data_IF_196002005516
#
_entry.id   IF_196002005516
#
_cell.length_a   1.000
_cell.length_b   1.000
_cell.length_c   1.000
_cell.angle_alpha   90.00
_cell.angle_beta   90.00
_cell.angle_gamma   90.00
#
_symmetry.space_group_name_H-M   'P 1'
#
loop_
_entity.id
_entity.type
_entity.pdbx_description
1 polymer ?
#
# COMPACT_ATOMS: atom_id res chain seq x y z
N UNK A 1 -56.90 -11.11 3.75
CA UNK A 1 -55.79 -11.19 4.85
C UNK A 1 -54.99 -12.45 5.19
N UNK A 2 -55.60 -14.09 5.08
CA UNK A 2 -54.96 -15.19 5.01
C UNK A 2 -54.01 -15.30 3.90
N UNK A 3 -54.97 -15.10 2.83
CA UNK A 3 -53.95 -14.81 1.27
C UNK A 3 -52.56 -13.83 1.18
N UNK A 4 -52.61 -12.53 2.01
CA UNK A 4 -51.90 -12.18 2.27
C UNK A 4 -50.87 -12.30 3.19
N UNK A 5 -50.88 -13.09 4.11
CA UNK A 5 -49.80 -13.57 5.29
C UNK A 5 -49.33 -14.51 4.10
N UNK A 6 -49.93 -15.58 3.86
CA UNK A 6 -49.23 -16.44 2.76
C UNK A 6 -48.27 -16.41 1.65
N UNK A 7 -49.00 -15.21 0.86
CA UNK A 7 -48.01 -14.15 -0.06
C UNK A 7 -46.93 -13.82 0.30
N UNK A 8 -46.94 -13.01 1.86
CA UNK A 8 -45.78 -12.90 2.74
C UNK A 8 -44.72 -13.99 2.71
N UNK A 9 -45.29 -14.66 3.49
CA UNK A 9 -44.43 -15.93 3.76
C UNK A 9 -43.65 -16.86 2.47
N UNK A 10 -44.59 -16.92 1.54
CA UNK A 10 -43.88 -17.16 0.03
C UNK A 10 -42.89 -16.42 -0.21
N UNK A 11 -43.39 -15.33 -0.21
CA UNK A 11 -42.10 -14.23 -0.83
C UNK A 11 -40.88 -14.12 0.38
N UNK A 12 -40.95 -14.62 1.38
CA UNK A 12 -39.70 -14.61 2.27
C UNK A 12 -38.87 -15.83 2.20
N UNK A 13 -40.02 -16.79 1.86
CA UNK A 13 -38.89 -18.31 1.39
C UNK A 13 -38.58 -18.24 0.00
N UNK A 14 -38.89 -17.34 -0.84
CA UNK A 14 -38.27 -17.39 -2.12
C UNK A 14 -37.33 -15.98 -1.81
N UNK A 15 -37.26 -15.23 -1.04
CA UNK A 15 -36.53 -14.24 -0.70
C UNK A 15 -35.22 -15.18 -0.30
N UNK A 16 -35.27 -16.25 0.69
CA UNK A 16 -33.96 -16.91 1.58
C UNK A 16 -33.75 -17.85 0.27
N UNK A 17 -34.21 -18.37 -0.11
CA UNK A 17 -34.11 -19.27 -1.17
C UNK A 17 -33.06 -18.80 -2.56
N UNK A 18 -33.23 -17.78 -3.08
CA UNK A 18 -32.93 -17.17 -3.86
C UNK A 18 -31.85 -16.72 -3.56
N UNK A 19 -31.47 -16.12 -2.09
CA UNK A 19 -30.23 -15.93 -1.18
C UNK A 19 -29.18 -17.00 -1.09
N UNK A 20 -29.96 -17.89 -0.86
CA UNK A 20 -29.10 -18.92 -0.54
C UNK A 20 -28.71 -19.99 -1.96
N UNK A 21 -29.43 -19.73 -2.95
CA UNK A 21 -28.91 -20.11 -4.52
C UNK A 21 -28.09 -18.92 -4.76
N UNK A 22 -28.14 -17.57 -4.76
CA UNK A 22 -26.80 -16.32 -4.91
C UNK A 22 -25.66 -16.63 -4.09
N UNK A 23 -26.03 -17.41 -2.63
CA UNK A 23 -24.31 -17.52 -2.08
C UNK A 23 -23.97 -18.78 -2.46
N UNK A 24 -24.36 -19.58 -2.73
CA UNK A 24 -24.10 -21.18 -3.43
C UNK A 24 -23.82 -20.75 -4.83
N UNK A 25 -24.22 -20.19 -5.34
CA UNK A 25 -23.64 -20.44 -7.06
C UNK A 25 -23.26 -19.04 -7.20
N UNK A 26 -22.95 -18.13 -6.91
CA UNK A 26 -22.66 -16.58 -7.24
C UNK A 26 -21.41 -16.88 -6.30
N UNK A 27 -20.72 -17.76 -5.67
CA UNK A 27 -19.43 -18.20 -4.88
C UNK A 27 -18.75 -18.97 -5.65
N UNK A 28 -19.37 -20.16 -6.35
CA UNK A 28 -19.18 -20.95 -7.66
C UNK A 28 -19.01 -20.26 -8.73
N UNK A 29 -19.26 -19.29 -9.24
CA UNK A 29 -18.55 -18.87 -10.52
C UNK A 29 -18.47 -17.88 -10.44
N UNK A 30 -18.18 -16.58 -9.84
CA UNK A 30 -17.64 -15.01 -9.71
C UNK A 30 -16.58 -15.07 -8.70
N UNK A 31 -16.61 -16.31 -7.89
CA UNK A 31 -15.36 -16.01 -6.67
C UNK A 31 -15.79 -15.43 -5.73
N UNK A 32 -14.86 -15.40 -4.74
CA UNK A 32 -15.12 -14.39 -3.25
C UNK A 32 -14.92 -12.82 -3.05
N UNK A 33 -14.69 -11.94 -4.41
CA UNK A 33 -14.18 -11.14 -4.21
C UNK A 33 -15.17 -10.16 -4.86
N UNK A 34 -16.15 -10.57 -5.66
CA UNK A 34 -17.86 -9.85 -5.85
C UNK A 34 -18.92 -9.47 -4.96
N UNK A 35 -19.05 -10.45 -3.88
CA UNK A 35 -20.26 -10.25 -2.98
C UNK A 35 -19.28 -9.18 -1.93
N UNK A 36 -17.98 -9.01 -1.83
CA UNK A 36 -17.49 -7.87 -1.03
C UNK A 36 -17.31 -6.64 -1.51
N UNK A 37 -17.54 -6.55 -3.14
CA UNK A 37 -17.48 -5.17 -3.97
C UNK A 37 -19.21 -5.30 -3.64
N UNK A 38 -19.91 -5.66 -3.63
CA UNK A 38 -21.78 -5.33 -3.43
C UNK A 38 -21.61 -4.74 -1.91
N UNK A 39 -21.26 -5.67 -0.88
CA UNK A 39 -21.22 -5.08 0.23
C UNK A 39 -20.50 -3.98 0.43
N UNK A 40 -19.75 -3.15 -0.30
CA UNK A 40 -18.89 -1.62 -0.42
C UNK A 40 -19.80 -1.07 -0.70
N UNK A 41 -20.77 -1.11 -1.41
CA UNK A 41 -21.75 -0.36 -2.26
C UNK A 41 -23.27 -0.14 -1.38
N UNK A 42 -23.22 -0.85 -0.58
CA UNK A 42 -24.86 -0.63 0.29
C UNK A 42 -24.59 -0.58 1.41
N UNK A 43 -23.24 -0.21 2.23
CA UNK A 43 -23.23 -0.22 3.71
C UNK A 43 -24.07 -0.14 4.84
N UNK A 44 -24.01 -1.73 4.88
CA UNK A 44 -25.35 -1.73 6.43
C UNK A 44 -26.63 -1.74 5.55
N UNK A 45 -26.81 -1.47 4.72
CA UNK A 45 -28.54 -1.53 3.93
C UNK A 45 -28.31 -2.74 2.98
N UNK A 46 -29.53 -3.63 4.19
CA UNK A 46 -29.62 -4.85 3.60
C UNK A 46 -30.59 -4.76 2.33
N UNK A 47 -31.67 -3.99 2.26
CA UNK A 47 -32.93 -4.16 1.39
C UNK A 47 -32.05 -4.00 0.08
N UNK A 48 -31.40 -2.73 0.10
CA UNK A 48 -30.34 -2.55 -1.27
C UNK A 48 -29.92 -3.46 -1.59
N UNK A 49 -28.87 -4.09 -0.70
CA UNK A 49 -28.05 -5.19 -0.62
C UNK A 49 -28.94 -6.05 -1.89
N UNK A 50 -30.27 -6.72 -0.95
CA UNK A 50 -31.12 -7.67 -1.72
C UNK A 50 -31.59 -7.05 -3.30
N UNK A 51 -32.00 -5.98 -3.43
CA UNK A 51 -32.49 -5.54 -4.90
C UNK A 51 -31.45 -5.68 -5.58
N UNK A 52 -29.83 -5.59 -5.09
CA UNK A 52 -28.64 -5.56 -6.14
C UNK A 52 -28.49 -7.02 -6.44
N UNK A 53 -28.60 -7.59 -5.44
CA UNK A 53 -28.48 -9.64 -5.90
C UNK A 53 -29.80 -10.04 -6.96
N UNK A 54 -30.60 -9.24 -6.55
CA UNK A 54 -32.35 -9.60 -7.89
C UNK A 54 -31.19 -9.17 -9.02
N UNK A 55 -30.95 -7.88 -9.12
CA UNK A 55 -30.46 -7.68 -10.58
C UNK A 55 -29.52 -7.86 -11.11
N UNK A 56 -28.64 -8.81 -10.20
CA UNK A 56 -27.29 -9.29 -11.12
C UNK A 56 -28.04 -10.96 -10.98
N UNK A 57 -28.91 -11.51 -10.32
CA UNK A 57 -29.64 -12.52 -10.39
C UNK A 57 -30.21 -13.42 -12.10
N UNK A 58 -31.26 -11.90 -12.12
CA UNK A 58 -32.11 -11.89 -13.32
C UNK A 58 -31.40 -11.77 -14.82
N UNK A 59 -29.86 -10.97 -14.82
CA UNK A 59 -29.14 -10.78 -15.94
C UNK A 59 -28.84 -12.33 -15.78
N UNK A 60 -28.02 -13.23 -14.76
CA UNK A 60 -27.49 -14.03 -15.19
C UNK A 60 -28.50 -15.35 -15.50
N UNK A 61 -29.96 -15.46 -15.03
CA UNK A 61 -30.49 -16.19 -15.57
C UNK A 61 -31.23 -16.07 -16.93
N UNK A 62 -31.22 -14.64 -17.46
CA UNK A 62 -32.07 -13.79 -18.68
C UNK A 62 -33.37 -14.11 -18.31
N UNK A 63 -33.69 -13.71 -17.03
CA UNK A 63 -35.45 -13.76 -16.16
C UNK A 63 -35.72 -12.38 -16.02
N UNK A 64 -36.99 -11.86 -16.91
CA UNK A 64 -37.24 -10.88 -16.95
C UNK A 64 -38.12 -10.41 -15.62
N UNK A 65 -38.95 -11.58 -15.50
CA UNK A 65 -39.89 -11.10 -14.36
C UNK A 65 -38.83 -11.19 -13.02
N UNK A 66 -37.68 -11.35 -12.30
CA UNK A 66 -37.09 -11.12 -11.56
C UNK A 66 -36.43 -9.74 -11.51
N UNK A 67 -36.17 -9.41 -12.76
CA UNK A 67 -35.80 -8.22 -13.21
C UNK A 67 -37.13 -6.82 -12.64
N UNK A 68 -37.99 -7.31 -13.44
CA UNK A 68 -39.20 -6.33 -12.77
C UNK A 68 -39.58 -6.42 -11.57
N UNK A 69 -39.45 -7.66 -10.59
CA UNK A 69 -39.44 -7.35 -8.94
C UNK A 69 -38.52 -6.69 -8.70
N UNK A 70 -37.12 -6.66 -9.44
CA UNK A 70 -36.25 -5.81 -8.23
C UNK A 70 -36.66 -4.40 -9.18
N UNK A 71 -37.21 -4.01 -9.82
CA UNK A 71 -37.58 -2.84 -9.99
C UNK A 71 -38.14 -2.38 -9.42
N UNK A 72 -39.47 -3.13 -8.67
CA UNK A 72 -40.65 -2.69 -7.77
C UNK A 72 -39.99 -2.55 -6.39
N UNK A 73 -38.84 -3.64 -5.98
CA UNK A 73 -38.70 -3.24 -4.63
C UNK A 73 -37.67 -1.72 -4.60
N UNK A 74 -36.83 -1.71 -5.90
CA UNK A 74 -36.54 -0.32 -5.70
C UNK A 74 -37.28 1.06 -5.41
N UNK A 75 -38.06 0.72 -6.36
CA UNK A 75 -39.21 1.72 -6.29
C UNK A 75 -39.80 1.91 -4.95
N UNK A 76 -40.21 0.65 -4.32
CA UNK A 76 -41.07 0.76 -2.94
C UNK A 76 -39.79 1.52 -1.73
N UNK A 77 -38.01 1.34 -2.18
CA UNK A 77 -37.66 1.73 -1.36
C UNK A 77 -36.97 3.50 -1.41
N UNK A 78 -37.54 3.67 -3.01
CA UNK A 78 -37.29 5.17 -3.02
C UNK A 78 -38.38 5.57 -2.85
N UNK A 79 -39.69 5.17 -2.68
CA UNK A 79 -40.99 5.87 -1.71
C UNK A 79 -40.83 6.04 -0.36
N UNK A 80 -40.38 4.70 0.17
CA UNK A 80 -40.07 4.98 1.73
C UNK A 80 -39.08 6.06 1.82
N UNK A 81 -37.97 6.50 1.46
CA UNK A 81 -37.29 7.75 1.32
C UNK A 81 -37.52 9.06 1.08
N UNK A 82 -38.93 8.93 0.00
CA UNK A 82 -39.04 10.51 -0.05
C UNK A 82 -40.51 10.69 1.15
N UNK A 83 -40.54 9.44 1.80
CA UNK A 83 -41.75 9.95 2.61
C UNK A 83 -40.77 9.83 4.05
N UNK A 84 -39.86 9.39 4.32
CA UNK A 84 -39.06 9.27 6.34
C UNK A 84 -37.78 9.83 6.27
N UNK A 85 -37.78 10.85 6.88
CA UNK A 85 -36.28 11.42 7.54
C UNK A 85 -35.47 10.43 7.65
N UNK A 86 -35.92 9.10 8.28
CA UNK A 86 -34.69 8.02 8.67
C UNK A 86 -33.94 7.31 7.96
N UNK A 87 -34.62 7.55 6.38
CA UNK A 87 -33.31 6.66 4.98
C UNK A 87 -32.34 7.53 4.84
N UNK A 88 -31.21 6.54 4.92
CA UNK A 88 -29.99 6.90 4.68
C UNK A 88 -29.64 7.23 3.02
N UNK A 89 -29.82 8.59 2.48
CA UNK A 89 -29.38 9.04 1.30
C UNK A 89 -28.34 8.57 0.41
N UNK A 90 -27.52 8.73 1.21
CA UNK A 90 -26.23 8.54 0.89
C UNK A 90 -25.79 6.49 0.35
N UNK A 91 -26.87 5.87 1.16
CA UNK A 91 -27.01 4.72 0.78
C UNK A 91 -27.42 4.36 -0.48
N UNK A 92 -28.38 4.85 -0.68
CA UNK A 92 -29.42 4.58 -2.08
C UNK A 92 -27.99 5.21 -3.08
N UNK A 93 -27.19 6.56 -2.84
CA UNK A 93 -26.51 6.82 -3.69
C UNK A 93 -25.76 6.16 -4.50
N UNK A 94 -24.79 5.07 -3.30
CA UNK A 94 -23.57 3.99 -3.36
C UNK A 94 -24.52 3.27 -4.30
N UNK A 95 -25.78 2.68 -3.82
CA UNK A 95 -26.71 1.67 -4.63
C UNK A 95 -26.64 1.91 -5.86
N UNK A 96 -26.94 3.11 -6.39
CA UNK A 96 -27.31 3.94 -7.82
C UNK A 96 -26.29 3.86 -8.41
N UNK A 97 -25.33 4.27 -7.90
CA UNK A 97 -23.96 4.06 -8.85
C UNK A 97 -23.49 2.77 -9.17
N UNK A 98 -23.50 2.00 -8.36
CA UNK A 98 -23.32 0.68 -8.62
C UNK A 98 -24.17 -0.11 -9.68
N UNK A 99 -25.57 0.37 -9.67
CA UNK A 99 -27.11 -0.21 -10.73
C UNK A 99 -26.31 0.06 -11.95
N UNK A 100 -26.17 1.63 -12.28
CA UNK A 100 -25.58 2.24 -13.14
C UNK A 100 -24.07 2.04 -14.01
N UNK A 101 -22.73 1.62 -13.27
CA UNK A 101 -22.29 1.56 -13.57
C UNK A 101 -21.89 -0.08 -13.89
N UNK A 102 -22.72 -0.78 -13.52
CA UNK A 102 -22.89 -2.02 -13.68
C UNK A 102 -24.09 -2.76 -15.42
N UNK A 103 -24.29 -1.24 -15.61
CA UNK A 103 -25.02 -1.14 -16.19
C UNK A 103 -26.71 -2.50 -15.91
N UNK A 104 -26.81 -2.22 -14.63
CA UNK A 104 -28.53 -3.25 -14.23
C UNK A 104 -29.47 -2.02 -14.44
N UNK A 105 -29.44 -1.16 -14.31
CA UNK A 105 -30.15 -0.02 -14.84
C UNK A 105 -29.52 0.81 -15.80
N UNK A 106 -30.73 1.39 -16.59
CA UNK A 106 -30.15 2.55 -17.72
C UNK A 106 -30.20 3.72 -17.09
N UNK A 107 -29.46 5.13 -17.36
CA UNK A 107 -29.29 6.26 -17.13
C UNK A 107 -28.39 6.79 -17.17
N UNK A 108 -28.13 8.30 -17.23
CA UNK A 108 -26.94 9.18 -16.52
C UNK A 108 -26.45 9.45 -15.41
N UNK A 109 -25.14 9.37 -14.62
CA UNK A 109 -25.28 9.02 -13.28
C UNK A 109 -25.36 10.92 -13.00
N UNK A 110 -25.03 11.57 -13.57
CA UNK A 110 -25.49 13.00 -13.07
C UNK A 110 -26.86 13.24 -13.08
N UNK A 111 -27.67 12.41 -13.65
CA UNK A 111 -29.23 12.83 -13.77
C UNK A 111 -29.60 12.42 -13.08
N UNK A 112 -29.29 10.68 -12.42
CA UNK A 112 -30.04 9.96 -10.93
C UNK A 112 -29.61 10.48 -10.01
N UNK A 113 -28.69 10.86 -9.78
CA UNK A 113 -28.14 11.39 -8.54
C UNK A 113 -27.85 12.83 -7.97
N UNK A 114 -28.60 13.57 -9.18
CA UNK A 114 -28.85 14.99 -9.11
C UNK A 114 -29.68 15.54 -7.83
N UNK A 115 -30.40 14.46 -7.10
CA UNK A 115 -31.46 14.92 -5.93
C UNK A 115 -30.56 14.53 -4.74
N UNK A 116 -29.51 13.51 -4.76
CA UNK A 116 -28.71 12.92 -3.30
C UNK A 116 -27.74 14.32 -3.30
N UNK A 117 -26.96 14.56 -4.60
CA UNK A 117 -26.04 15.54 -4.74
C UNK A 117 -26.26 16.96 -3.97
N UNK A 118 -27.86 17.06 -4.66
CA UNK A 118 -28.32 18.89 -4.44
C UNK A 118 -28.96 18.76 -2.50
N UNK A 119 -29.66 17.30 -2.10
CA UNK A 119 -29.49 17.24 -0.43
C UNK A 119 -28.46 17.52 0.12
N UNK A 120 -26.98 16.62 -0.48
CA UNK A 120 -25.61 17.25 0.09
C UNK A 120 -25.33 18.35 0.17
N UNK A 121 -25.07 19.06 -0.98
CA UNK A 121 -25.08 20.53 -1.02
C UNK A 121 -25.52 21.36 0.19
N UNK A 122 -26.91 21.18 0.33
CA UNK A 122 -27.99 21.98 1.42
C UNK A 122 -27.01 21.66 2.83
N UNK A 123 -26.45 20.29 3.01
CA UNK A 123 -26.02 19.49 4.19
C UNK A 123 -24.67 20.28 4.33
N UNK A 124 -24.17 20.37 3.32
CA UNK A 124 -22.88 20.68 3.28
C UNK A 124 -22.47 22.77 3.83
N UNK A 125 -23.87 23.48 3.51
CA UNK A 125 -23.79 24.70 2.92
C UNK A 125 -24.78 24.79 4.98
N UNK A 126 -25.56 23.70 4.96
CA UNK A 126 -26.31 24.39 6.80
C UNK A 126 -24.82 23.83 7.59
N UNK A 127 -23.76 23.13 7.42
CA UNK A 127 -22.74 22.57 8.46
C UNK A 127 -23.32 21.75 9.75
N UNK A 128 -24.26 21.01 9.28
CA UNK A 128 -25.59 20.41 10.36
C UNK A 128 -25.08 18.46 9.86
N UNK A 129 -24.45 18.22 10.45
CA UNK A 129 -23.74 16.56 10.26
C UNK A 129 -23.74 16.08 11.92
N UNK A 130 -24.84 15.66 12.16
CA UNK A 130 -25.11 15.46 13.79
C UNK A 130 -24.94 14.13 14.07
N UNK A 131 -24.48 13.09 13.29
CA UNK A 131 -23.71 11.58 13.92
C UNK A 131 -22.52 11.49 12.74
N UNK A 132 -21.47 10.79 13.45
CA UNK A 132 -20.48 9.93 12.57
C UNK A 132 -20.88 8.98 11.47
N UNK A 133 -22.06 8.18 11.84
CA UNK A 133 -22.20 7.34 10.50
C UNK A 133 -22.88 7.93 9.47
N UNK A 134 -23.66 9.05 9.33
CA UNK A 134 -24.13 10.18 8.24
C UNK A 134 -22.78 10.39 7.58
N UNK A 135 -21.65 11.19 8.51
CA UNK A 135 -20.64 11.53 8.05
C UNK A 135 -19.54 10.89 7.10
N UNK A 136 -19.60 9.49 7.47
CA UNK A 136 -19.15 8.78 7.00
C UNK A 136 -19.67 8.12 5.79
N UNK A 137 -21.15 7.53 6.07
CA UNK A 137 -21.68 7.34 4.77
C UNK A 137 -21.71 8.68 3.79
N UNK A 138 -22.05 9.55 3.94
CA UNK A 138 -21.48 11.05 2.68
C UNK A 138 -19.79 10.81 1.95
N UNK A 139 -19.04 10.97 3.16
CA UNK A 139 -18.23 10.99 2.51
C UNK A 139 -17.48 9.41 1.45
N UNK A 140 -17.97 8.56 1.97
CA UNK A 140 -17.83 7.37 0.99
C UNK A 140 -18.68 7.64 -0.25
N UNK A 141 -19.97 8.04 -0.28
CA UNK A 141 -20.50 8.54 -1.16
C UNK A 141 -19.71 9.42 -2.53
N UNK A 142 -19.34 10.47 -1.17
CA UNK A 142 -18.52 11.19 -2.89
C UNK A 142 -17.13 10.45 -3.50
N UNK A 143 -17.24 9.71 -2.12
CA UNK A 143 -15.64 8.94 -2.83
C UNK A 143 -15.69 7.81 -3.77
N UNK A 144 -16.88 7.64 -4.24
CA UNK A 144 -17.88 6.69 -5.23
C UNK A 144 -17.77 7.64 -6.12
N UNK A 145 -18.46 9.22 -5.98
CA UNK A 145 -18.62 9.81 -7.39
C UNK A 145 -17.61 10.54 -7.86
N UNK A 146 -16.20 10.71 -6.97
CA UNK A 146 -15.27 11.28 -7.74
C UNK A 146 -14.44 10.48 -8.28
N UNK A 147 -14.95 9.03 -7.97
CA UNK A 147 -13.81 7.72 -9.12
C UNK A 147 -14.31 7.78 -10.37
N UNK A 148 -15.08 8.68 -11.08
CA UNK A 148 -15.40 8.71 -12.43
C UNK A 148 -14.73 9.14 -13.78
N UNK A 149 -14.12 8.25 -14.13
CA UNK A 149 -13.20 8.44 -15.55
C UNK A 149 -13.55 9.98 -16.21
N UNK A 150 -14.98 9.77 -16.85
CA UNK A 150 -15.98 10.99 -17.70
C UNK A 150 -16.83 11.99 -16.88
N UNK A 151 -17.02 12.09 -16.24
CA UNK A 151 -17.84 12.64 -15.55
C UNK A 151 -17.87 14.31 -15.70
N UNK A 152 -18.80 14.90 -15.87
CA UNK A 152 -19.14 16.30 -15.93
C UNK A 152 -18.38 17.55 -14.93
N UNK A 153 -17.07 18.14 -15.71
CA UNK A 153 -15.99 18.65 -15.10
C UNK A 153 -16.67 19.50 -13.76
N UNK A 154 -17.76 20.65 -13.85
CA UNK A 154 -18.88 21.10 -12.72
C UNK A 154 -19.23 20.11 -11.60
N UNK A 155 -19.81 19.10 -11.92
CA UNK A 155 -20.33 18.22 -11.13
C UNK A 155 -19.20 17.53 -10.47
N UNK A 156 -18.15 17.04 -11.03
CA UNK A 156 -16.77 16.79 -10.29
C UNK A 156 -16.43 17.93 -9.18
N UNK A 157 -15.91 18.84 -9.69
CA UNK A 157 -15.65 19.97 -8.88
C UNK A 157 -16.35 19.95 -7.52
N UNK A 158 -17.78 20.38 -8.04
CA UNK A 158 -18.64 20.58 -6.50
C UNK A 158 -18.40 19.31 -5.55
N UNK A 159 -18.54 17.66 -6.62
CA UNK A 159 -18.18 17.23 -5.03
C UNK A 159 -17.03 17.08 -4.46
N UNK A 160 -16.20 17.54 -5.10
CA UNK A 160 -14.58 17.35 -4.37
C UNK A 160 -14.77 18.89 -3.15
N UNK A 161 -15.39 19.87 -3.49
CA UNK A 161 -15.65 20.99 -2.55
C UNK A 161 -16.22 20.26 -1.33
N UNK A 162 -17.08 20.17 -1.92
CA UNK A 162 -18.25 18.85 -0.80
C UNK A 162 -17.47 17.65 0.67
N UNK A 163 -16.81 17.37 -0.39
CA UNK A 163 -15.99 16.33 0.41
C UNK A 163 -15.20 17.35 0.99
N UNK A 164 -14.22 17.82 0.07
CA UNK A 164 -13.20 19.14 1.51
C UNK A 164 -13.83 19.27 2.62
N UNK A 165 -15.42 19.73 2.56
CA UNK A 165 -15.83 20.07 3.56
C UNK A 165 -16.15 18.94 4.32
N UNK A 166 -16.61 17.96 4.33
CA UNK A 166 -16.91 16.58 5.07
C UNK A 166 -15.87 16.42 5.88
N UNK A 167 -14.50 16.37 5.18
CA UNK A 167 -13.14 15.99 5.26
C UNK A 167 -12.93 16.82 6.83
N UNK A 168 -13.31 17.99 6.55
CA UNK A 168 -12.95 18.85 7.89
C UNK A 168 -13.83 18.69 9.19
N UNK A 169 -14.98 18.24 8.70
CA UNK A 169 -16.05 17.93 9.92
C UNK A 169 -15.71 16.87 10.77
N UNK A 170 -14.40 15.59 9.96
CA UNK A 170 -13.98 14.31 10.85
C UNK A 170 -13.32 14.68 12.50
N UNK A 171 -12.62 16.46 12.19
CA UNK A 171 -12.28 16.83 13.80
C UNK A 171 -12.72 16.64 14.79
N UNK A 172 -14.05 16.44 14.42
CA UNK A 172 -15.47 16.31 15.70
C UNK A 172 -15.90 15.05 16.14
N UNK A 173 -15.32 14.01 15.45
CA UNK A 173 -15.32 12.70 15.80
C UNK A 173 -14.21 12.56 16.11
N UNK A 174 -14.06 10.80 17.31
CA UNK A 174 -13.26 10.15 17.44
C UNK A 174 -13.52 9.07 16.11
N UNK A 175 -12.48 9.16 15.52
CA UNK A 175 -12.16 7.81 14.40
C UNK A 175 -11.49 6.87 14.92
N UNK A 176 -12.14 5.64 14.69
CA UNK A 176 -11.72 4.10 15.59
C UNK A 176 -11.87 3.04 14.45
N UNK A 177 -10.89 1.58 15.25
CA UNK A 177 -10.79 1.16 13.97
C UNK A 177 -11.91 0.03 12.72
N UNK A 178 -12.86 0.33 13.16
CA UNK A 178 -14.14 -0.37 11.96
C UNK A 178 -13.98 0.75 11.51
N UNK A 179 -13.58 1.86 11.36
CA UNK A 179 -13.81 3.00 10.22
C UNK A 179 -12.91 2.58 8.90
N UNK A 180 -12.21 1.34 8.92
CA UNK A 180 -11.03 0.84 8.27
C UNK A 180 -11.59 0.88 6.35
N UNK A 181 -12.94 0.27 6.56
CA UNK A 181 -13.17 0.75 5.11
C UNK A 181 -13.40 1.55 4.55
N UNK A 182 -13.57 2.80 5.08
CA UNK A 182 -13.68 4.37 4.79
C UNK A 182 -12.66 4.85 4.41
N UNK A 183 -11.56 4.44 4.60
CA UNK A 183 -10.06 5.07 4.29
C UNK A 183 -9.27 4.48 3.56
N UNK A 184 -9.86 3.20 3.04
CA UNK A 184 -9.28 2.55 1.87
C UNK A 184 -10.11 3.07 0.82
N UNK A 185 -11.30 3.35 0.25
CA UNK A 185 -11.76 4.03 -0.12
C UNK A 185 -11.15 5.69 -0.58
N UNK A 186 -11.02 6.19 0.59
CA UNK A 186 -10.37 7.64 -0.01
C UNK A 186 -9.07 7.74 -0.60
N UNK A 187 -8.52 6.48 -0.26
CA UNK A 187 -6.97 6.60 -1.01
C UNK A 187 -7.27 6.39 -2.87
N UNK A 188 -8.15 5.78 -3.08
CA UNK A 188 -8.37 6.54 -4.27
C UNK A 188 -8.67 7.53 -5.05
N UNK A 189 -9.45 8.44 -3.54
CA UNK A 189 -9.70 10.02 -4.18
C UNK A 189 -8.16 11.20 -3.99
N UNK A 190 -7.15 9.97 -3.10
CA UNK A 190 -5.76 10.83 -3.01
C UNK A 190 -5.35 11.03 -4.22
N UNK A 191 -5.93 9.90 -5.43
CA UNK A 191 -4.75 9.62 -6.13
C UNK A 191 -5.73 10.27 -7.54
N UNK A 192 -6.57 10.67 -7.36
CA UNK A 192 -7.22 11.77 -8.36
C UNK A 192 -6.85 13.22 -7.99
N UNK A 193 -6.09 13.47 -7.03
CA UNK A 193 -5.20 15.32 -7.42
C UNK A 193 -6.09 15.97 -6.52
N UNK A 194 -6.70 15.58 -5.21
CA UNK A 194 -7.91 16.34 -4.18
C UNK A 194 -6.29 16.91 -2.85
N UNK A 195 -6.41 17.50 -2.33
CA UNK A 195 -5.66 18.48 -1.66
C UNK A 195 -4.84 18.09 -0.86
N UNK A 196 -3.28 17.55 -0.53
CA UNK A 196 -2.28 16.90 0.17
C UNK A 196 -2.80 17.09 2.01
N UNK A 197 -3.02 18.35 2.32
CA UNK A 197 -3.51 18.18 3.87
C UNK A 197 -4.42 17.57 4.03
N UNK A 198 -5.84 17.13 3.28
CA UNK A 198 -6.53 16.39 3.91
C UNK A 198 -6.39 14.99 3.93
N UNK A 199 -5.74 14.26 2.47
CA UNK A 199 -5.75 13.16 2.39
C UNK A 199 -4.22 12.88 3.69
N UNK A 200 -3.39 13.29 3.80
CA UNK A 200 -2.35 13.13 4.99
C UNK A 200 -2.86 13.27 6.32
N UNK A 201 -4.47 13.12 6.51
CA UNK A 201 -4.50 12.98 7.99
C UNK A 201 -5.81 11.58 8.22
N UNK A 202 -5.66 11.68 7.06
CA UNK A 202 -6.94 10.29 6.79
C UNK A 202 -5.78 8.86 7.00
N UNK A 203 -4.61 9.13 5.81
CA UNK A 203 -3.71 8.05 5.71
C UNK A 203 -2.91 8.28 7.17
N UNK A 204 -2.65 9.36 8.21
CA UNK A 204 -2.53 9.15 9.40
C UNK A 204 -3.01 8.54 10.53
N UNK A 205 -4.05 7.83 10.13
CA UNK A 205 -5.00 6.81 10.81
C UNK A 205 -4.42 5.31 10.19
N UNK A 206 -4.84 5.12 9.17
CA UNK A 206 -4.17 3.89 8.79
C UNK A 206 -2.30 3.53 8.92
N UNK A 207 -1.75 4.81 8.24
CA UNK A 207 -0.10 5.05 8.69
C UNK A 207 -0.02 3.98 10.35
N UNK A 208 -0.37 4.72 11.06
CA UNK A 208 -0.56 4.21 12.71
C UNK A 208 -0.83 2.69 12.64
N UNK A 209 -1.32 1.72 11.98
CA UNK A 209 -1.66 0.77 11.83
C UNK A 209 -0.27 -0.31 11.12
N UNK A 210 0.40 0.32 10.08
CA UNK A 210 1.38 -0.23 9.75
C UNK A 210 2.31 -0.76 10.06
N UNK A 211 2.81 -2.23 10.14
CA UNK A 211 3.89 -2.46 10.96
C UNK A 211 5.07 -3.06 9.50
N UNK A 212 5.73 -2.26 9.77
CA UNK A 212 7.33 -1.80 9.34
C UNK A 212 8.58 -3.07 9.73
N UNK A 213 9.33 -3.76 9.15
CA UNK A 213 10.61 -4.17 9.69
C UNK A 213 11.57 -3.87 8.73
N UNK A 214 12.72 -3.06 9.21
CA UNK A 214 14.27 -2.72 9.04
C UNK A 214 15.30 -3.59 9.18
N UNK A 215 15.61 -4.12 7.87
CA UNK A 215 16.61 -4.98 8.26
C UNK A 215 18.06 -4.70 7.56
N UNK A 216 18.97 -4.73 8.24
CA UNK A 216 20.32 -4.03 8.20
C UNK A 216 21.40 -5.35 8.39
N UNK A 217 21.59 -5.46 7.49
CA UNK A 217 23.14 -6.50 7.72
C UNK A 217 24.09 -5.45 7.43
N UNK A 218 25.30 -5.73 8.56
CA UNK A 218 26.53 -4.81 8.55
C UNK A 218 27.59 -5.47 9.02
N UNK A 219 28.73 -5.15 8.97
CA UNK A 219 30.36 -5.78 8.94
C UNK A 219 30.78 -4.55 9.08
N UNK A 220 31.20 -4.47 10.90
CA UNK A 220 31.64 -2.45 10.63
C UNK A 220 33.23 -2.61 10.52
N UNK A 221 33.37 -2.01 9.46
CA UNK A 221 34.45 -1.64 9.03
C UNK A 221 35.56 -0.22 9.55
N UNK A 222 34.96 0.79 9.50
CA UNK A 222 35.31 1.97 10.23
C UNK A 222 34.29 2.24 10.99
N UNK A 223 35.02 3.58 12.15
CA UNK A 223 34.67 4.43 13.01
C UNK A 223 32.96 5.35 12.25
N UNK A 224 33.09 5.70 11.42
CA UNK A 224 32.35 6.58 10.52
C UNK A 224 31.08 5.59 10.11
N UNK A 225 30.86 4.20 9.63
CA UNK A 225 30.20 3.47 9.57
C UNK A 225 29.47 3.05 10.66
N UNK A 226 30.32 2.69 12.03
CA UNK A 226 29.61 2.98 13.03
C UNK A 226 28.41 3.79 13.45
N UNK A 227 29.40 4.99 13.53
CA UNK A 227 28.55 6.44 13.52
C UNK A 227 27.37 6.51 12.69
N UNK A 228 27.23 6.65 11.55
CA UNK A 228 26.47 6.71 10.86
C UNK A 228 25.25 5.21 10.89
N UNK A 229 25.42 4.15 11.27
CA UNK A 229 24.51 3.21 12.20
C UNK A 229 23.72 3.53 13.42
N UNK A 230 24.44 4.07 14.03
CA UNK A 230 24.14 5.08 15.86
C UNK A 230 22.99 5.50 15.05
N UNK A 231 23.22 6.88 13.91
CA UNK A 231 22.28 7.56 13.87
C UNK A 231 21.59 7.25 12.96
N UNK A 232 21.31 6.29 12.13
CA UNK A 232 20.39 5.68 11.13
C UNK A 232 19.15 5.04 12.41
N UNK A 233 19.76 4.33 13.41
CA UNK A 233 19.12 3.28 14.87
C UNK A 233 18.63 4.18 15.33
N UNK A 234 19.19 5.10 15.30
CA UNK A 234 18.26 6.41 16.62
C UNK A 234 16.88 6.62 16.14
N UNK A 235 16.34 7.28 14.81
CA UNK A 235 16.13 7.92 13.63
C UNK A 235 15.45 7.10 13.63
N UNK A 236 15.62 5.50 12.92
CA UNK A 236 14.13 4.50 12.94
C UNK A 236 13.55 3.99 13.86
N UNK A 237 14.33 4.03 14.95
CA UNK A 237 13.80 3.49 16.27
C UNK A 237 12.60 4.65 17.20
N UNK A 238 12.49 5.70 16.35
CA UNK A 238 11.69 6.82 16.73
C UNK A 238 10.07 6.37 15.95
N UNK A 239 10.31 5.95 14.79
CA UNK A 239 9.03 5.70 13.91
C UNK A 239 8.47 4.47 14.56
N UNK A 240 6.59 5.08 14.69
CA UNK A 240 5.66 3.90 15.42
C UNK A 240 5.53 3.22 14.84
N UNK A 241 4.96 1.68 15.08
CA UNK A 241 5.20 0.52 14.10
C UNK A 241 6.02 -0.30 13.41
N UNK A 242 7.40 0.20 13.55
CA UNK A 242 8.52 -0.18 13.16
C UNK A 242 9.52 -0.88 14.09
N UNK A 243 9.76 -2.22 13.47
CA UNK A 243 11.08 -2.90 14.23
C UNK A 243 11.86 -3.34 12.87
N UNK A 244 13.49 -2.70 14.19
CA UNK A 244 14.67 -2.93 13.60
C UNK A 244 15.04 -4.20 13.70
N UNK A 245 15.85 -5.07 12.68
CA UNK A 245 16.73 -6.50 12.81
C UNK A 245 17.65 -6.10 12.54
N UNK A 246 18.76 -6.03 13.23
CA UNK A 246 20.22 -5.38 12.71
C UNK A 246 21.40 -6.97 13.50
N UNK A 247 21.62 -7.46 11.93
CA UNK A 247 22.38 -8.33 11.91
C UNK A 247 23.86 -8.01 11.84
N UNK A 248 24.70 -8.35 12.53
CA UNK A 248 26.50 -8.46 12.49
C UNK A 248 27.22 -9.52 12.40
N UNK A 249 27.52 -9.74 11.03
CA UNK A 249 28.62 -10.77 10.84
C UNK A 249 29.82 -10.38 10.80
N UNK A 250 30.77 -10.64 11.19
CA UNK A 250 32.18 -10.86 11.51
C UNK A 250 33.21 -11.86 12.63
N UNK A 251 34.04 -11.69 12.52
CA UNK A 251 34.88 -12.92 13.23
C UNK A 251 34.77 -12.48 14.83
N UNK A 252 34.57 -11.28 15.07
CA UNK A 252 34.39 -10.42 16.77
C UNK A 252 32.97 -9.55 16.73
N UNK A 253 32.19 -9.59 17.93
CA UNK A 253 31.46 -8.51 17.87
C UNK A 253 31.70 -7.59 17.92
N UNK A 254 31.74 -6.57 17.27
CA UNK A 254 32.49 -5.03 17.16
C UNK A 254 31.47 -3.94 17.48
N UNK A 255 30.22 -4.08 17.24
CA UNK A 255 29.01 -3.24 17.57
C UNK A 255 28.16 -3.44 18.67
N UNK A 256 28.18 -2.05 19.48
CA UNK A 256 27.29 -2.16 20.58
C UNK A 256 26.27 -1.29 20.64
N UNK A 257 25.02 -1.51 20.65
CA UNK A 257 23.99 -0.48 20.48
C UNK A 257 24.52 0.55 21.74
N UNK A 258 24.07 1.51 21.36
CA UNK A 258 24.21 2.99 22.24
C UNK A 258 22.99 2.72 23.76
N UNK A 259 22.09 2.34 23.36
CA UNK A 259 21.16 2.59 23.80
C UNK A 259 20.07 1.25 23.98
N UNK A 260 19.38 1.17 24.90
CA UNK A 260 18.20 -0.34 25.12
C UNK A 260 16.85 0.51 24.16
N UNK A 261 16.45 -0.08 22.76
CA UNK A 261 15.10 0.40 22.39
C UNK A 261 14.61 -1.44 22.14
N UNK A 262 13.61 -0.97 22.32
CA UNK A 262 12.46 -1.92 22.67
C UNK A 262 11.92 -2.57 21.28
N UNK A 263 12.09 -1.70 20.33
CA UNK A 263 12.06 -2.12 18.50
C UNK A 263 13.22 -2.17 17.95
N UNK A 264 14.40 -2.20 18.29
CA UNK A 264 15.60 -3.08 18.00
C UNK A 264 16.04 -4.17 18.45
N UNK A 265 15.98 -5.39 17.77
CA UNK A 265 16.93 -6.57 17.78
C UNK A 265 17.85 -6.38 17.31
N UNK A 266 18.93 -6.78 17.95
CA UNK A 266 20.53 -7.03 17.40
C UNK A 266 20.70 -8.62 17.65
N UNK A 267 21.40 -8.87 16.77
CA UNK A 267 21.78 -10.25 16.36
C UNK A 267 23.21 -10.56 15.75
N UNK A 268 24.34 -10.90 16.57
CA UNK A 268 25.58 -11.11 15.81
C UNK A 268 26.19 -12.85 15.57
N UNK A 269 26.29 -12.71 14.09
CA UNK A 269 27.07 -14.24 13.59
C UNK A 269 28.18 -14.06 13.38
N UNK A 270 28.87 -15.12 14.07
CA UNK A 270 30.52 -15.05 14.04
C UNK A 270 30.74 -16.08 12.59
N UNK A 271 31.45 -14.79 11.58
CA UNK A 271 31.99 -15.08 10.12
C UNK A 271 33.67 -14.94 10.13
N UNK A 272 34.18 -16.08 9.81
CA UNK A 272 35.43 -16.05 9.95
C UNK A 272 35.75 -15.63 7.97
N UNK A 273 34.54 -15.73 7.25
CA UNK A 273 35.08 -15.18 5.81
C UNK A 273 35.32 -14.09 6.05
N UNK A 274 36.49 -13.78 5.16
CA UNK A 274 36.76 -12.68 4.50
C UNK A 274 36.34 -11.70 3.56
N UNK A 275 35.17 -12.06 2.83
CA UNK A 275 34.23 -11.44 2.15
C UNK A 275 32.89 -11.32 3.00
N UNK A 276 31.96 -10.23 3.18
CA UNK A 276 30.98 -9.79 3.46
C UNK A 276 30.13 -10.51 2.64
N UNK A 277 29.68 -11.27 3.17
CA UNK A 277 27.94 -11.98 2.47
C UNK A 277 26.79 -11.71 2.50
N UNK A 278 26.37 -10.43 1.74
CA UNK A 278 25.12 -9.33 2.06
C UNK A 278 23.52 -10.02 1.78
N UNK A 279 24.14 -10.79 0.25
CA UNK A 279 23.07 -11.19 -0.08
C UNK A 279 22.39 -12.44 0.80
N UNK A 280 23.41 -13.49 1.15
CA UNK A 280 23.09 -13.94 2.82
C UNK A 280 21.89 -13.78 3.57
N UNK A 281 22.73 -12.75 4.31
CA UNK A 281 22.65 -12.00 5.83
C UNK A 281 21.16 -11.30 5.34
N UNK A 282 20.79 -10.82 3.87
CA UNK A 282 19.37 -10.16 3.93
C UNK A 282 18.50 -11.72 3.76
N UNK A 283 18.87 -12.32 3.20
CA UNK A 283 18.01 -13.58 3.34
C UNK A 283 17.74 -14.40 4.60
N UNK A 284 18.25 -14.09 5.55
CA UNK A 284 18.21 -14.60 6.87
C UNK A 284 17.38 -13.80 7.20
N UNK A 285 17.81 -12.50 7.83
CA UNK A 285 16.70 -10.94 8.19
C UNK A 285 15.30 -11.49 7.59
N UNK A 286 15.47 -11.29 6.33
CA UNK A 286 13.85 -11.67 5.63
C UNK A 286 13.12 -12.65 6.06
N UNK A 287 14.07 -13.90 6.43
CA UNK A 287 13.11 -14.59 7.11
C UNK A 287 12.61 -14.56 8.74
N UNK A 288 13.59 -13.48 9.30
CA UNK A 288 13.36 -13.37 10.90
C UNK A 288 12.09 -12.03 10.66
N UNK A 289 12.07 -11.45 10.06
CA UNK A 289 11.30 -10.49 9.91
C UNK A 289 9.86 -10.90 10.34
N UNK A 290 8.84 -10.63 10.53
CA UNK A 290 6.89 -11.21 11.41
C UNK A 290 6.68 -10.35 10.48
N UNK A 291 6.88 -8.64 10.41
CA UNK A 291 5.91 -8.31 9.19
C UNK A 291 5.62 -8.51 7.85
N UNK A 292 4.37 -7.75 7.37
CA UNK A 292 4.40 -7.81 5.91
C UNK A 292 5.14 -7.06 5.10
N UNK A 293 5.31 -5.89 5.55
CA UNK A 293 6.37 -5.08 4.78
C UNK A 293 7.82 -4.66 5.50
N UNK A 294 8.65 -4.93 4.80
CA UNK A 294 10.04 -5.25 4.70
C UNK A 294 10.57 -3.65 4.03
N UNK A 295 11.58 -3.36 4.81
CA UNK A 295 12.62 -2.29 4.11
C UNK A 295 14.06 -2.93 4.65
N UNK A 296 14.72 -2.93 3.28
CA UNK A 296 16.01 -3.55 3.15
C UNK A 296 16.77 -2.62 3.10
N UNK A 297 18.05 -1.99 4.38
CA UNK A 297 18.87 -0.59 4.29
C UNK A 297 19.86 -0.59 4.27
N UNK A 298 21.03 0.11 3.99
CA UNK A 298 22.37 0.39 3.96
C UNK A 298 22.47 1.07 5.60
N UNK A 299 23.70 0.73 5.97
CA UNK A 299 23.96 1.52 7.64
C UNK A 299 24.30 3.03 7.26
N UNK A 300 24.38 3.68 6.02
CA UNK A 300 24.70 5.05 5.45
C UNK A 300 23.55 5.26 4.76
N UNK A 301 22.14 5.32 4.56
CA UNK A 301 21.29 6.00 3.65
C UNK A 301 20.13 6.75 4.47
N UNK A 302 20.01 7.29 3.68
CA UNK A 302 19.31 8.69 4.91
C UNK A 302 18.12 9.32 3.69
N UNK A 303 16.99 9.36 3.96
CA UNK A 303 16.03 9.56 3.15
C UNK A 303 14.92 10.18 3.93
N UNK A 304 14.09 11.20 3.71
CA UNK A 304 12.42 11.86 4.12
C UNK A 304 11.69 10.71 4.77
N UNK A 305 11.47 11.37 5.74
CA UNK A 305 10.07 10.66 6.02
C UNK A 305 9.14 10.75 5.50
N UNK A 306 8.46 11.34 4.94
CA UNK A 306 7.64 11.46 3.37
C UNK A 306 8.41 9.85 2.58
N UNK A 307 9.55 10.22 2.04
CA UNK A 307 9.71 8.89 0.90
C UNK A 307 9.72 7.70 1.63
N UNK A 308 10.03 7.75 2.77
CA UNK A 308 9.76 6.16 3.50
C UNK A 308 8.08 5.76 3.86
N UNK A 309 7.72 6.68 4.06
CA UNK A 309 6.07 6.57 4.38
C UNK A 309 5.36 6.30 2.92
N UNK A 310 5.54 7.29 1.56
CA UNK A 310 4.88 6.65 0.68
C UNK A 310 5.55 5.31 0.29
N UNK A 311 6.55 4.87 0.18
CA UNK A 311 6.94 3.72 -0.15
C UNK A 311 6.52 2.51 0.52
N UNK A 312 6.12 2.87 2.01
CA UNK A 312 5.89 2.17 2.98
C UNK A 312 3.83 1.38 2.15
N UNK A 313 3.27 2.34 1.81
CA UNK A 313 1.69 2.87 1.42
C UNK A 313 2.18 2.19 -0.01
N UNK A 314 2.90 2.17 -0.68
CA UNK A 314 2.86 1.38 -1.77
C UNK A 314 2.91 -0.01 -1.87
N UNK A 315 3.89 -0.48 -1.10
CA UNK A 315 3.77 -1.70 -0.84
C UNK A 315 2.74 -2.39 -0.29
N UNK A 316 2.24 -1.73 0.98
CA UNK A 316 0.79 -2.02 1.59
C UNK A 316 -0.19 -2.19 0.74
N UNK A 317 -0.67 -1.22 -0.03
CA UNK A 317 -1.36 -1.02 -1.65
C UNK A 317 -1.11 -2.00 -2.56
N UNK A 318 -0.45 -3.06 -2.04
CA UNK A 318 0.06 -3.90 -3.22
C UNK A 318 0.03 -3.32 -4.78
N UNK A 319 0.37 -1.80 -4.99
CA UNK A 319 0.84 -1.66 -6.24
C UNK A 319 2.35 -1.60 -6.83
N UNK A 320 3.26 -2.20 -6.14
CA UNK A 320 3.96 -2.39 -6.11
C UNK A 320 5.11 -4.06 -5.59
N UNK A 321 5.81 -4.86 -6.47
CA UNK A 321 6.76 -6.01 -5.64
C UNK A 321 7.50 -5.55 -4.71
N UNK A 322 8.12 -4.48 -5.54
CA UNK A 322 9.42 -3.76 -4.59
C UNK A 322 8.84 -2.05 -4.96
N UNK A 323 9.42 -1.29 -3.99
CA UNK A 323 9.46 0.17 -3.56
C UNK A 323 10.81 0.99 -3.83
N UNK A 324 11.33 1.45 -4.38
CA UNK A 324 12.45 2.42 -4.27
C UNK A 324 12.09 3.73 -3.45
N UNK A 325 12.35 3.89 -2.26
CA UNK A 325 12.00 5.05 -1.81
C UNK A 325 12.80 6.21 -2.30
N UNK A 326 13.03 6.55 -3.52
CA UNK A 326 13.56 7.48 -4.01
C UNK A 326 13.54 7.49 -5.92
N UNK A 327 13.96 8.42 -6.50
CA UNK A 327 13.67 8.45 -7.85
C UNK A 327 15.34 7.66 -8.77
N UNK A 328 15.99 7.18 -8.36
CA UNK A 328 17.36 7.15 -8.49
C UNK A 328 18.18 7.76 -8.71
N UNK A 329 17.85 8.96 -7.95
CA UNK A 329 19.16 9.80 -8.04
C UNK A 329 19.47 9.17 -6.78
N UNK A 330 21.04 9.28 -6.23
CA UNK A 330 22.06 8.71 -5.43
C UNK A 330 23.12 9.95 -5.14
N UNK A 331 23.03 10.68 -3.65
CA UNK A 331 23.99 11.77 -3.83
C UNK A 331 24.96 11.32 -2.65
N UNK A 332 25.97 11.09 -3.09
CA UNK A 332 27.38 11.23 -1.91
C UNK A 332 27.81 11.82 -1.10
N UNK A 333 27.14 12.32 0.07
CA UNK A 333 28.11 13.34 0.81
C UNK A 333 29.65 13.15 1.42
N UNK A 334 30.00 14.35 1.28
CA UNK A 334 31.00 14.72 1.79
C UNK A 334 31.24 13.97 3.54
N UNK A 335 32.40 14.22 4.15
CA UNK A 335 32.29 14.05 5.45
C UNK A 335 31.37 15.24 6.26
N UNK A 336 31.99 16.88 5.62
CA UNK A 336 31.38 18.13 6.41
C UNK A 336 30.09 17.78 6.00
N UNK A 337 28.83 17.12 4.91
CA UNK A 337 27.59 17.18 4.64
C UNK A 337 27.29 16.22 5.50
N UNK A 338 27.81 15.28 5.37
CA UNK A 338 27.76 14.04 6.59
C UNK A 338 27.34 14.51 8.06
N UNK A 339 28.30 15.51 8.23
CA UNK A 339 28.20 16.14 9.91
C UNK A 339 26.94 16.98 9.90
N UNK A 340 26.82 17.93 8.78
CA UNK A 340 25.93 18.98 9.19
C UNK A 340 24.49 18.52 8.89
N UNK A 341 24.16 16.85 7.88
CA UNK A 341 22.66 16.21 8.36
C UNK A 341 22.48 16.03 9.57
N UNK A 342 23.45 15.14 9.63
CA UNK A 342 23.61 14.64 11.63
C UNK A 342 22.86 15.64 12.50
N UNK A 343 23.87 16.75 12.61
CA UNK A 343 23.39 17.76 13.50
C UNK A 343 22.14 18.22 13.13
N UNK A 344 21.84 19.10 12.38
CA UNK A 344 20.36 19.84 12.17
C UNK A 344 19.53 19.13 11.45
N UNK A 345 19.82 17.69 10.78
CA UNK A 345 18.67 16.71 10.59
C UNK A 345 18.13 16.83 9.06
N UNK A 346 17.58 15.60 9.17
CA UNK A 346 16.79 15.58 7.74
C UNK A 346 16.12 16.98 6.95
N UNK A 347 15.54 17.74 7.70
CA UNK A 347 15.42 19.08 7.29
C UNK A 347 16.42 20.19 7.00
N UNK A 348 17.90 20.05 6.90
CA UNK A 348 18.50 20.26 6.31
C UNK A 348 19.33 20.36 5.12
N UNK A 349 18.85 19.18 4.67
CA UNK A 349 18.87 18.79 3.07
C UNK A 349 18.38 19.82 2.50
N UNK A 350 18.08 20.58 2.76
CA UNK A 350 17.46 22.20 1.48
C UNK A 350 18.92 23.06 1.51
N UNK A 351 19.69 22.46 2.69
CA UNK A 351 20.69 23.50 3.15
C UNK A 351 22.69 22.90 2.71
N UNK A 352 22.42 22.13 1.99
CA UNK A 352 23.52 21.20 1.58
C UNK A 352 24.09 21.93 0.34
N UNK A 353 25.26 22.53 0.55
CA UNK A 353 25.64 23.15 -0.95
C UNK A 353 26.09 22.09 -1.56
N UNK A 354 26.77 22.73 -3.06
CA UNK A 354 27.50 21.66 -3.46
C UNK A 354 29.08 20.66 -3.50
N UNK A 355 29.29 21.81 -2.45
CA UNK A 355 30.82 21.01 -1.78
C UNK A 355 30.38 20.31 -0.57
N UNK A 356 28.99 19.89 0.07
CA UNK A 356 28.81 18.82 0.55
C UNK A 356 28.52 17.84 -0.42
N UNK A 357 28.16 17.66 -1.43
CA UNK A 357 28.03 16.65 -2.07
C UNK A 357 29.02 16.07 -3.07
N UNK A 358 29.55 14.62 -2.60
CA UNK A 358 30.66 14.84 -3.67
C UNK A 358 30.94 13.58 -4.77
N UNK A 359 29.31 13.28 -5.10
CA UNK A 359 29.11 12.67 -6.42
C UNK A 359 27.36 12.45 -6.46
N UNK A 360 27.01 12.27 -7.38
CA UNK A 360 25.35 12.16 -7.75
C UNK A 360 25.89 10.70 -8.79
N UNK A 361 24.82 10.50 -8.47
CA UNK A 361 24.64 9.00 -9.72
C UNK A 361 23.06 8.94 -9.75
N UNK A 362 22.67 8.85 -11.21
CA UNK A 362 21.49 8.81 -11.75
C UNK A 362 21.12 7.19 -12.16
N UNK A 363 20.16 6.89 -11.94
CA UNK A 363 19.17 5.22 -11.91
C UNK A 363 19.98 4.53 -11.35
N UNK A 364 20.55 5.08 -9.91
CA UNK A 364 20.70 3.82 -8.85
C UNK A 364 19.58 3.13 -8.14
N UNK A 365 19.76 1.69 -7.91
CA UNK A 365 18.69 0.42 -7.38
C UNK A 365 19.63 0.05 -6.40
N UNK A 366 20.26 0.50 -5.62
CA UNK A 366 21.09 0.60 -4.65
C UNK A 366 20.40 1.13 -3.00
N UNK A 367 21.13 0.77 -2.53
CA UNK A 367 21.47 1.65 -0.65
C UNK A 367 19.63 1.56 0.22
N UNK A 368 18.78 1.59 -0.53
CA UNK A 368 17.17 1.26 0.25
C UNK A 368 16.32 0.62 -0.43
N UNK A 369 15.20 0.28 -0.06
CA UNK A 369 14.13 -0.51 -1.28
C UNK A 369 13.06 -0.82 -0.01
N UNK A 370 12.07 -1.53 -0.39
CA UNK A 370 10.84 -1.84 0.54
C UNK A 370 10.44 -2.80 -0.52
N UNK A 371 9.78 -4.11 0.64
CA UNK A 371 8.87 -4.93 -0.16
C UNK A 371 7.81 -5.88 0.17
N UNK A 372 6.99 -6.51 -0.01
CA UNK A 372 5.85 -7.35 0.44
C UNK A 372 7.14 -8.40 0.88
N UNK A 373 7.17 -8.62 1.84
CA UNK A 373 7.60 -9.92 2.35
C UNK A 373 7.34 -11.33 1.93
N UNK A 374 6.69 -11.55 1.44
CA UNK A 374 5.85 -13.24 1.36
C UNK A 374 6.32 -13.26 -0.14
N UNK A 375 6.06 -12.13 -1.25
CA UNK A 375 6.17 -11.98 -2.67
C UNK A 375 7.47 -12.18 -2.62
N UNK A 376 7.96 -11.14 -2.16
CA UNK A 376 9.53 -11.29 -1.99
C UNK A 376 10.13 -12.41 -1.94
N UNK A 377 10.06 -12.98 -1.01
CA UNK A 377 10.68 -14.52 -0.68
C UNK A 377 10.99 -15.64 -1.98
N UNK A 378 8.99 -15.50 -2.46
CA UNK A 378 8.43 -16.41 -3.36
C UNK A 378 9.02 -15.86 -4.79
N UNK A 379 9.22 -14.69 -4.85
CA UNK A 379 10.60 -13.93 -6.10
C UNK A 379 11.61 -14.29 -6.32
N UNK A 380 12.37 -15.05 -4.72
CA UNK A 380 13.70 -15.70 -4.67
C UNK A 380 14.32 -14.91 -3.77
N UNK A 381 13.77 -13.38 -2.77
CA UNK A 381 14.40 -12.69 -2.28
C UNK A 381 16.12 -12.88 -2.52
N UNK A 382 16.99 -12.32 -2.19
CA UNK A 382 18.08 -11.99 -2.68
C UNK A 382 19.06 -13.36 -2.87
N UNK A 383 19.75 -12.95 -3.97
CA UNK A 383 20.42 -13.77 -5.23
C UNK A 383 21.44 -14.43 -4.28
N UNK A 384 21.92 -15.46 -4.10
CA UNK A 384 22.79 -15.67 -2.56
C UNK A 384 24.50 -16.38 -4.18
N UNK A 385 23.71 -16.36 -5.51
CA UNK A 385 25.07 -16.47 -6.01
C UNK A 385 26.07 -14.85 -6.30
N UNK A 386 25.15 -13.83 -5.91
CA UNK A 386 26.62 -12.68 -5.41
C UNK A 386 26.85 -13.04 -4.40
N UNK A 387 28.36 -13.12 -4.25
CA UNK A 387 29.17 -13.17 -2.89
C UNK A 387 29.78 -11.98 -3.24
N UNK A 388 30.03 -11.50 -1.59
CA UNK A 388 30.83 -10.30 -2.08
C UNK A 388 29.93 -8.91 -2.40
N UNK A 389 31.01 -7.78 -3.03
CA UNK A 389 29.93 -6.77 -3.63
C UNK A 389 29.96 -6.88 -5.14
N UNK A 390 28.84 -6.02 -5.12
CA UNK A 390 28.24 -5.75 -7.02
C UNK A 390 27.34 -6.39 -7.84
N UNK A 391 26.81 -5.62 -8.29
CA UNK A 391 25.78 -6.36 -9.86
C UNK A 391 24.38 -7.04 -8.78
N UNK A 392 24.65 -7.20 -7.54
CA UNK A 392 23.49 -7.85 -6.84
C UNK A 392 22.32 -7.50 -6.67
N UNK A 393 22.64 -5.76 -7.21
CA UNK A 393 21.14 -4.30 -6.52
C UNK A 393 20.50 -4.98 -8.32
N UNK A 394 21.33 -4.73 -9.30
CA UNK A 394 21.00 -4.82 -10.95
C UNK A 394 20.53 -5.41 -11.28
N UNK A 395 21.01 -7.05 -10.64
CA UNK A 395 20.21 -8.36 -10.71
C UNK A 395 18.70 -8.27 -10.59
N UNK A 396 18.75 -7.87 -9.10
CA UNK A 396 17.36 -7.85 -8.38
C UNK A 396 16.21 -7.41 -9.49
N UNK A 397 16.83 -5.64 -9.60
CA UNK A 397 16.11 -5.07 -10.51
C UNK A 397 16.17 -5.61 -11.67
N UNK A 398 16.24 -5.94 -12.41
CA UNK A 398 16.35 -7.16 -13.95
C UNK A 398 15.63 -8.20 -14.15
N UNK A 399 15.64 -9.01 -12.54
CA UNK A 399 14.40 -9.83 -12.47
C UNK A 399 13.32 -9.95 -12.03
N UNK A 400 12.95 -9.30 -11.38
CA UNK A 400 11.99 -7.97 -11.41
C UNK A 400 11.15 -7.87 -12.72
N UNK A 401 11.97 -6.95 -13.47
CA UNK A 401 11.56 -7.08 -14.92
C UNK A 401 11.16 -8.08 -15.67
N UNK A 402 12.16 -9.17 -15.80
CA UNK A 402 12.09 -10.13 -16.61
C UNK A 402 10.35 -10.88 -16.26
N UNK A 403 10.06 -10.84 -14.79
CA UNK A 403 9.40 -11.71 -14.08
C UNK A 403 7.67 -10.96 -14.10
N UNK A 404 8.09 -9.42 -14.79
CA UNK A 404 6.75 -8.66 -15.02
C UNK A 404 6.32 -8.01 -13.77
N UNK A 405 7.21 -8.18 -13.10
CA UNK A 405 6.62 -8.03 -11.46
C UNK A 405 6.68 -6.00 -11.35
N UNK A 406 5.70 -5.42 -10.95
CA UNK A 406 5.62 -3.78 -11.27
C UNK A 406 7.03 -3.36 -9.91
N UNK A 407 7.88 -2.38 -10.26
CA UNK A 407 8.40 -1.75 -9.41
C UNK A 407 8.39 -0.30 -9.46
N UNK A 408 8.20 0.56 -8.30
CA UNK A 408 7.86 1.39 -8.14
C UNK A 408 9.12 2.37 -7.78
N UNK A 409 8.96 3.63 -8.14
CA UNK A 409 10.29 4.26 -7.39
C UNK A 409 9.42 5.52 -6.71
N UNK A 410 9.37 6.54 -5.85
CA UNK A 410 9.57 7.87 -4.99
C UNK A 410 9.28 8.70 -5.08
N UNK A 411 9.34 10.19 -5.72
CA UNK A 411 10.10 11.03 -6.39
C UNK A 411 11.05 12.09 -4.73
N UNK A 412 12.28 12.12 -5.24
CA UNK A 412 13.41 12.33 -4.37
C UNK A 412 14.28 12.05 -4.26
N UNK A 413 15.48 12.57 -3.84
CA UNK A 413 16.66 11.46 -3.86
C UNK A 413 17.38 11.25 -2.39
N UNK A 414 17.64 10.27 -2.98
CA UNK A 414 18.51 9.24 -1.51
C UNK A 414 19.66 9.99 -1.37
N UNK A 415 20.39 10.38 -0.15
CA UNK A 415 21.67 10.87 0.25
C UNK A 415 22.45 9.19 1.04
N UNK A 416 23.24 9.14 0.86
CA UNK A 416 24.46 8.57 1.42
C UNK A 416 25.49 9.18 2.15
N UNK A 417 25.55 8.68 3.46
CA UNK A 417 26.85 9.54 4.57
C UNK A 417 28.01 8.96 4.07
N UNK A 418 28.76 9.57 4.59
CA UNK A 418 30.44 9.28 4.41
C UNK A 418 30.81 8.33 4.99
N UNK A 419 31.70 7.06 4.65
CA UNK A 419 32.88 6.21 5.12
C UNK A 419 33.58 6.08 3.75
N UNK A 420 34.86 5.67 4.55
CA UNK A 420 35.95 5.47 4.01
C UNK A 420 35.36 4.21 3.34
N UNK A 421 35.96 4.04 1.62
CA UNK A 421 35.59 2.87 1.03
C UNK A 421 36.60 1.97 1.40
N UNK A 422 35.85 0.49 2.04
CA UNK A 422 37.15 -0.19 2.45
C UNK A 422 36.55 -1.92 1.67
N UNK A 423 37.25 -2.86 1.94
CA UNK A 423 36.95 -4.17 1.69
C UNK A 423 35.67 -4.61 1.52
N UNK A 424 34.60 -4.23 1.98
CA UNK A 424 33.31 -4.85 2.03
C UNK A 424 32.55 -3.57 1.35
N UNK A 425 33.12 -2.13 0.40
CA UNK A 425 32.40 -1.50 -0.53
C UNK A 425 33.25 -1.54 -2.03
N UNK A 426 33.61 -2.69 -2.28
CA UNK A 426 34.55 -2.85 -3.28
C UNK A 426 34.52 -4.36 -3.66
N UNK A 427 34.99 -4.77 -4.68
CA UNK A 427 35.49 -6.05 -5.37
C UNK A 427 36.94 -6.47 -4.43
N UNK A 428 36.61 -7.64 -3.81
CA UNK A 428 37.83 -8.11 -3.59
C UNK A 428 39.07 -8.18 -4.09
N UNK A 429 38.66 -8.97 -5.59
CA UNK A 429 39.15 -9.32 -6.37
C UNK A 429 38.69 -9.75 -7.80
N UNK A 430 39.73 -9.63 -8.78
CA UNK A 430 39.00 -9.83 -10.56
C UNK A 430 38.22 -11.32 -10.55
N UNK A 431 38.28 -12.15 -9.66
CA UNK A 431 37.72 -13.43 -9.79
C UNK A 431 36.02 -13.13 -9.47
N UNK A 432 36.42 -12.48 -8.13
CA UNK A 432 34.62 -12.36 -7.61
C UNK A 432 33.87 -11.32 -8.29
N UNK A 433 34.74 -10.50 -9.02
CA UNK A 433 33.89 -9.47 -10.00
C UNK A 433 33.79 -9.58 -11.11
N UNK A 434 34.25 -10.85 -11.79
CA UNK A 434 33.88 -11.66 -13.09
C UNK A 434 33.14 -12.59 -12.60
N UNK A 435 32.75 -13.18 -11.62
CA UNK A 435 31.82 -14.32 -11.34
C UNK A 435 30.16 -13.37 -11.03
N UNK A 436 30.32 -12.39 -10.45
CA UNK A 436 29.03 -11.66 -10.14
C UNK A 436 28.53 -10.82 -11.54
N UNK A 437 28.89 -10.73 -12.21
CA UNK A 437 28.86 -10.21 -13.91
C UNK A 437 28.56 -11.20 -14.78
N UNK A 438 28.97 -12.07 -14.59
CA UNK A 438 28.70 -13.50 -15.40
C UNK A 438 26.96 -14.02 -14.84
N UNK A 439 27.00 -13.93 -13.59
CA UNK A 439 25.78 -14.35 -12.68
C UNK A 439 24.33 -13.24 -13.24
N UNK A 440 24.75 -11.99 -13.29
CA UNK A 440 24.23 -10.88 -13.65
C UNK A 440 23.75 -11.12 -15.39
N UNK A 441 24.83 -11.61 -16.22
CA UNK A 441 24.62 -11.54 -17.31
C UNK A 441 23.56 -12.68 -17.99
N UNK A 442 23.95 -13.54 -17.04
CA UNK A 442 23.17 -14.93 -17.02
C UNK A 442 21.56 -15.16 -16.86
N UNK A 443 21.29 -14.15 -16.08
CA UNK A 443 19.85 -13.72 -15.39
C UNK A 443 19.43 -12.77 -16.73
N UNK A 444 19.95 -11.46 -17.23
CA UNK A 444 19.61 -10.44 -18.27
C UNK A 444 19.57 -11.24 -19.74
N UNK A 445 19.65 -12.87 -19.73
CA UNK A 445 19.68 -14.32 -21.06
C UNK A 445 18.25 -14.60 -20.59
N UNK A 446 18.35 -14.69 -19.35
CA UNK A 446 16.99 -15.82 -19.55
C UNK A 446 15.31 -15.07 -19.87
N UNK A 447 14.70 -15.60 -20.40
CA UNK A 447 13.23 -15.42 -20.96
C UNK A 447 12.20 -15.72 -19.43
N UNK A 448 11.30 -14.86 -19.41
CA UNK A 448 10.31 -15.29 -18.20
C UNK A 448 10.45 -16.87 -17.46
N UNK A 449 10.07 -17.68 -18.03
CA UNK A 449 9.94 -19.17 -17.70
C UNK A 449 11.22 -19.76 -17.53
N UNK A 450 12.14 -19.63 -18.21
CA UNK A 450 13.84 -20.08 -17.76
C UNK A 450 13.69 -18.81 -16.32
N UNK A 451 13.53 -17.92 -15.85
CA UNK A 451 14.22 -17.68 -14.88
C UNK A 451 13.31 -17.93 -13.77
N UNK A 452 12.06 -18.71 -13.91
CA UNK A 452 10.39 -18.92 -12.84
C UNK A 452 11.47 -19.99 -12.55
N UNK A 453 12.07 -21.04 -13.49
CA UNK A 453 12.95 -22.71 -13.26
C UNK A 453 14.13 -21.81 -12.54
N UNK A 454 14.51 -21.13 -12.75
CA UNK A 454 16.10 -21.01 -12.29
C UNK A 454 15.74 -20.25 -10.97
N UNK A 455 15.14 -19.21 -10.80
CA UNK A 455 14.94 -19.13 -8.77
C UNK A 455 14.15 -20.00 -8.21
N UNK A 456 13.48 -21.32 -8.91
CA UNK A 456 12.66 -22.40 -8.15
C UNK A 456 14.13 -24.01 -7.90
N UNK A 457 14.99 -23.26 -8.62
CA UNK A 457 15.99 -24.43 -8.40
C UNK A 457 17.02 -23.54 -6.93
N UNK A 458 16.51 -22.33 -6.27
CA UNK A 458 17.42 -21.95 -5.53
C UNK A 458 17.76 -22.42 -4.27
N UNK A 459 18.89 -22.92 -3.73
CA UNK A 459 18.43 -24.15 -2.42
C UNK A 459 18.09 -22.98 -1.24
N UNK A 460 18.49 -21.66 -0.90
CA UNK A 460 17.99 -20.64 0.16
C UNK A 460 16.20 -20.30 0.29
N UNK A 461 15.54 -21.24 -1.04
CA UNK A 461 13.97 -20.43 -0.91
C UNK A 461 13.38 -22.28 -0.61
N UNK A 462 13.99 -23.47 -0.55
CA UNK A 462 13.35 -24.27 0.24
C UNK A 462 13.60 -24.41 1.36
N UNK A 463 14.33 -23.29 2.07
CA UNK A 463 14.29 -23.57 4.08
C UNK A 463 13.03 -22.83 4.12
N UNK A 464 11.89 -24.04 4.74
CA UNK A 464 11.03 -23.84 5.99
C UNK A 464 11.16 -23.29 6.88
#
# INVERSE_FOLDING_TARGET
>A
TQISQKYMQIQQLLAEKIRLCYQLNFIKFYGRGNLKEVDRYTIGDKKLGYIISLYIYSRFMGDKAIEYQADEYLSSVIDEMCNEVTVKLYNLGCGFIYLLRNGLILGNEDDVLRDIDLQLDWLCLALNVDDKESLLGWIHYLCLRIDIKNGNSLVLLKNKQNLICLLNYLDKFDICEDDSILFKDMRKVHFAGLCPVVTNRLLFVEKNKIEVTFIIPVRIDSKERESNLDWLIERLSRRRNTFILLLEADTESRYLLKAKYENVKYCFVRDNDPVFYRTHYLNQLLRMADTSIVGIWDTDVVLSEKQIEESILTIYENRSALCYPYNGMYCSLSMQGSLLLKEAGISSINSLSSSDILSISTSSVGGAFFVNRNLYLQLGGENEFFYGWGCEDLERYKRLEILCQPVYRVAGPLYHLYHPRKENSWYQNEMLELSNRQEFLKVCGMSCEELKQYVQSWKWISVK
#
